data_IF_132262589091
#
_entry.id   IF_132262589091
#
_cell.length_a   1.000
_cell.length_b   1.000
_cell.length_c   1.000
_cell.angle_alpha   90.00
_cell.angle_beta   90.00
_cell.angle_gamma   90.00
#
_symmetry.space_group_name_H-M   'P 1'
#
loop_
_entity.id
_entity.type
_entity.pdbx_description
1 polymer ?
#
# COMPACT_ATOMS: atom_id res chain seq x y z
N UNK A 1 8.14 -23.93 -4.19
CA UNK A 1 8.40 -22.71 -4.82
C UNK A 1 7.98 -22.11 -3.24
N UNK A 2 8.43 -21.43 -2.60
CA UNK A 2 7.75 -20.86 -1.18
C UNK A 2 6.96 -19.53 -1.24
N UNK A 3 6.24 -19.23 -0.31
CA UNK A 3 5.55 -17.82 -0.55
C UNK A 3 6.32 -17.00 -0.65
N UNK A 4 7.76 -16.86 -0.54
CA UNK A 4 8.41 -15.19 -0.27
C UNK A 4 8.95 -15.52 -1.52
N UNK A 5 9.65 -16.75 -2.49
CA UNK A 5 10.24 -16.93 -3.88
C UNK A 5 8.55 -16.29 -4.65
N UNK A 6 7.38 -17.32 -4.55
CA UNK A 6 6.14 -16.64 -5.33
C UNK A 6 5.77 -15.00 -5.34
N UNK A 7 5.54 -14.34 -4.25
CA UNK A 7 5.82 -13.21 -3.81
C UNK A 7 7.02 -12.58 -4.93
N UNK A 8 8.12 -12.89 -4.54
CA UNK A 8 9.30 -12.09 -5.58
C UNK A 8 9.26 -12.39 -6.86
N UNK A 9 8.62 -13.65 -6.95
CA UNK A 9 8.42 -13.59 -8.85
C UNK A 9 7.28 -12.80 -8.98
N UNK A 10 6.52 -12.59 -8.35
CA UNK A 10 5.29 -12.04 -9.17
C UNK A 10 5.48 -10.29 -8.84
N UNK A 11 6.82 -9.61 -8.08
CA UNK A 11 7.06 -8.17 -7.86
C UNK A 11 8.16 -8.11 -9.06
N UNK A 12 8.64 -9.14 -9.17
CA UNK A 12 10.00 -9.31 -10.65
C UNK A 12 9.13 -8.65 -11.76
N UNK A 13 7.89 -9.57 -12.11
CA UNK A 13 6.91 -9.06 -12.96
C UNK A 13 6.68 -8.03 -13.58
N UNK A 14 5.97 -7.46 -11.96
CA UNK A 14 5.60 -6.56 -12.18
C UNK A 14 6.27 -4.90 -12.69
N UNK A 15 7.69 -5.15 -11.82
CA UNK A 15 8.21 -4.14 -12.02
C UNK A 15 9.45 -4.47 -12.97
N UNK A 16 9.76 -4.93 -14.23
CA UNK A 16 10.04 -5.39 -15.19
C UNK A 16 11.45 -6.00 -14.73
N UNK A 17 11.75 -6.93 -13.68
CA UNK A 17 12.82 -7.55 -13.58
C UNK A 17 14.09 -6.91 -12.92
N UNK A 18 13.80 -5.35 -12.33
CA UNK A 18 14.01 -4.45 -11.81
C UNK A 18 14.49 -4.89 -10.36
N UNK A 19 16.08 -4.83 -9.55
CA UNK A 19 16.22 -5.49 -8.58
C UNK A 19 16.02 -4.78 -7.88
N UNK A 20 15.27 -4.83 -6.42
CA UNK A 20 14.93 -4.32 -5.10
C UNK A 20 16.09 -4.01 -4.59
N UNK A 21 16.31 -2.94 -3.57
CA UNK A 21 16.97 -2.86 -2.63
C UNK A 21 15.75 -3.48 -1.25
N UNK A 22 16.11 -4.64 -0.86
CA UNK A 22 15.60 -4.95 0.18
C UNK A 22 16.32 -5.10 1.76
N UNK A 23 15.35 -4.91 2.25
CA UNK A 23 15.91 -4.19 3.75
C UNK A 23 14.70 -4.69 4.75
N UNK A 24 15.41 -5.09 6.08
CA UNK A 24 14.07 -6.24 7.24
C UNK A 24 13.63 -4.77 7.95
N UNK A 25 12.36 -5.17 8.55
CA UNK A 25 12.18 -4.65 9.72
C UNK A 25 11.70 -5.30 10.70
N UNK A 26 12.43 -5.68 11.78
CA UNK A 26 12.33 -6.29 12.94
C UNK A 26 11.28 -6.74 13.47
N UNK A 27 10.25 -7.79 13.59
CA UNK A 27 9.29 -7.61 13.97
C UNK A 27 9.30 -7.78 16.03
N UNK A 28 7.85 -6.64 16.11
CA UNK A 28 7.28 -6.54 17.38
C UNK A 28 7.22 -7.47 18.28
N UNK A 29 6.58 -8.87 17.93
CA UNK A 29 6.63 -9.90 18.14
C UNK A 29 7.72 -11.00 18.03
N UNK A 30 8.02 -11.96 18.68
CA UNK A 30 9.12 -12.79 18.45
C UNK A 30 8.29 -14.40 17.95
N UNK A 31 7.20 -14.21 18.13
CA UNK A 31 6.45 -15.25 17.27
C UNK A 31 6.37 -15.27 15.71
N UNK A 32 6.51 -14.21 15.45
CA UNK A 32 6.63 -13.65 13.95
C UNK A 32 7.90 -13.03 12.99
N UNK A 33 8.05 -13.40 11.85
CA UNK A 33 9.19 -13.12 10.96
C UNK A 33 9.11 -11.99 10.85
N UNK A 34 10.50 -11.28 10.75
CA UNK A 34 10.72 -9.58 10.27
C UNK A 34 9.82 -8.97 8.84
N UNK A 35 9.83 -7.90 9.09
CA UNK A 35 8.58 -7.63 7.59
C UNK A 35 9.82 -7.48 6.82
N UNK A 36 9.82 -7.87 5.27
CA UNK A 36 11.16 -7.67 4.44
C UNK A 36 10.51 -6.35 3.66
N UNK A 37 11.16 -5.33 3.12
CA UNK A 37 10.51 -4.40 2.57
C UNK A 37 11.36 -3.98 1.38
N UNK A 38 10.63 -4.53 -0.07
CA UNK A 38 11.57 -4.31 -0.97
C UNK A 38 11.32 -2.86 -1.58
N UNK A 39 12.48 -2.42 -2.41
CA UNK A 39 12.50 -0.83 -2.65
C UNK A 39 13.11 -1.07 -4.06
N UNK A 40 12.14 -0.47 -4.48
CA UNK A 40 12.01 0.18 -6.15
C UNK A 40 12.24 1.92 -6.44
N UNK A 41 13.90 2.22 -6.97
CA UNK A 41 13.89 3.52 -7.00
C UNK A 41 13.74 3.55 -8.95
N UNK A 42 13.48 4.64 -8.97
CA UNK A 42 12.86 5.20 -10.37
C UNK A 42 12.01 4.46 -11.34
N UNK A 43 11.11 3.72 -10.09
CA UNK A 43 10.24 2.48 -10.46
C UNK A 43 8.58 3.41 -9.82
N UNK A 44 7.01 3.90 -10.55
CA UNK A 44 7.01 3.29 -11.83
C UNK A 44 7.84 4.06 -12.87
N UNK A 45 8.45 5.15 -12.82
CA UNK A 45 9.19 6.42 -13.70
C UNK A 45 10.08 6.87 -12.95
N UNK A 46 10.82 7.60 -13.86
CA UNK A 46 12.49 8.34 -12.91
C UNK A 46 11.84 9.44 -11.76
N UNK A 47 12.61 9.42 -10.78
CA UNK A 47 12.01 10.44 -9.61
C UNK A 47 11.24 9.79 -8.20
N UNK A 48 10.81 8.33 -8.59
CA UNK A 48 9.45 7.82 -7.66
C UNK A 48 10.40 6.77 -7.05
N UNK A 49 10.36 6.49 -5.77
CA UNK A 49 10.15 5.38 -4.48
C UNK A 49 9.14 4.77 -4.38
N UNK A 50 9.06 3.24 -4.94
CA UNK A 50 8.44 2.49 -4.37
C UNK A 50 8.55 1.59 -3.32
N UNK A 51 8.07 0.99 -2.25
CA UNK A 51 7.99 -0.19 -1.66
C UNK A 51 7.19 -1.23 -1.58
N UNK A 52 7.56 -2.61 -1.40
CA UNK A 52 6.46 -3.77 -1.42
C UNK A 52 6.93 -4.02 -0.06
N UNK A 53 5.68 -4.25 0.56
CA UNK A 53 6.18 -5.23 2.25
C UNK A 53 5.80 -6.91 1.13
N UNK A 54 6.89 -8.14 2.40
CA UNK A 54 6.09 -9.34 2.80
C UNK A 54 6.45 -9.43 4.09
N UNK A 55 5.62 -10.13 4.62
CA UNK A 55 5.50 -10.87 6.07
C UNK A 55 4.09 -10.29 6.76
N UNK A 56 3.70 -8.90 6.29
CA UNK A 56 2.42 -8.79 6.96
C UNK A 56 1.12 -10.06 6.50
N UNK A 57 1.16 -10.61 5.63
CA UNK A 57 -0.13 -11.76 4.91
C UNK A 57 0.41 -13.00 6.26
N UNK A 58 1.68 -13.28 6.03
CA UNK A 58 2.27 -14.42 7.45
C UNK A 58 1.50 -13.89 8.62
N UNK A 59 0.69 -13.27 9.35
CA UNK A 59 0.12 -12.96 10.70
C UNK A 59 -1.60 -13.33 10.11
N UNK A 60 -2.14 -13.76 11.08
CA UNK A 60 -3.43 -13.96 10.95
C UNK A 60 -4.82 -12.63 11.71
N UNK A 61 -5.60 -12.38 11.24
CA UNK A 61 -6.71 -11.19 11.61
C UNK A 61 -7.63 -12.10 11.38
N UNK A 62 -8.97 -11.79 12.18
CA UNK A 62 -10.09 -12.28 12.06
C UNK A 62 -10.98 -12.09 11.24
N UNK A 63 -10.90 -11.14 10.76
CA UNK A 63 -11.49 -9.81 9.87
C UNK A 63 -11.23 -10.75 8.46
N UNK A 64 -9.79 -10.87 7.83
CA UNK A 64 -9.60 -11.33 6.99
C UNK A 64 -10.23 -12.82 6.34
N UNK A 65 -11.41 -12.66 4.88
CA UNK A 65 -12.16 -13.96 4.59
C UNK A 65 -11.63 -14.03 3.19
N UNK A 66 -11.06 -13.23 2.53
CA UNK A 66 -11.15 -13.84 1.39
C UNK A 66 -9.76 -13.59 0.86
N UNK A 67 -8.76 -13.36 2.00
CA UNK A 67 -7.43 -13.15 1.60
C UNK A 67 -6.17 -12.65 2.66
N UNK A 68 -5.17 -12.43 2.70
CA UNK A 68 -4.18 -11.46 3.42
C UNK A 68 -3.83 -10.16 2.98
N UNK A 69 -3.17 -9.31 3.28
CA UNK A 69 -2.31 -7.82 2.77
C UNK A 69 -1.31 -7.84 2.58
N UNK A 70 -0.58 -7.41 1.97
CA UNK A 70 0.52 -6.77 2.02
C UNK A 70 0.55 -5.42 1.29
N UNK A 71 1.32 -4.40 1.58
CA UNK A 71 1.37 -2.48 1.54
C UNK A 71 2.66 -2.55 0.10
N UNK A 72 1.87 -1.46 -0.27
CA UNK A 72 2.60 -0.72 -1.64
C UNK A 72 2.83 0.48 -1.24
N UNK A 73 3.50 1.33 -1.04
CA UNK A 73 4.13 2.71 -1.51
C UNK A 73 4.34 3.38 -2.36
N UNK A 74 4.32 4.27 -2.86
CA UNK A 74 5.09 4.65 -4.15
C UNK A 74 4.79 6.18 -4.36
N UNK A 75 6.10 6.98 -4.24
CA UNK A 75 6.34 8.57 -4.08
C UNK A 75 6.89 9.29 -5.15
N UNK A 76 6.76 10.39 -5.64
CA UNK A 76 7.67 11.08 -6.25
C UNK A 76 8.39 11.71 -5.31
N UNK A 77 9.52 10.72 -4.87
CA UNK A 77 10.38 10.90 -3.88
C UNK A 77 11.91 10.57 -4.00
N UNK A 78 12.99 10.18 -3.63
CA UNK A 78 13.87 8.90 -3.43
C UNK A 78 14.23 8.68 -2.14
N UNK A 79 13.57 9.44 -0.82
CA UNK A 79 13.74 8.96 0.41
C UNK A 79 13.18 7.99 0.87
N UNK A 80 14.10 6.91 1.17
CA UNK A 80 13.85 5.67 1.44
C UNK A 80 12.82 5.79 2.87
N UNK A 81 12.89 6.76 3.63
CA UNK A 81 11.83 6.83 4.71
C UNK A 81 10.43 6.85 4.32
N UNK A 82 9.97 6.71 3.11
CA UNK A 82 8.79 6.39 2.52
C UNK A 82 8.26 4.95 2.32
N UNK A 83 9.18 3.96 1.86
CA UNK A 83 8.99 2.49 2.04
C UNK A 83 9.17 2.04 3.34
N UNK A 84 10.25 2.18 4.11
CA UNK A 84 10.35 2.54 5.22
C UNK A 84 8.91 2.18 6.49
N UNK A 85 8.42 3.38 6.81
CA UNK A 85 6.83 3.63 7.10
C UNK A 85 6.32 2.60 7.11
N UNK A 86 5.67 1.91 5.78
CA UNK A 86 5.08 0.83 5.68
C UNK A 86 5.10 -0.58 6.55
N UNK A 87 6.49 -0.35 5.94
CA UNK A 87 7.36 -1.59 6.71
C UNK A 87 7.09 -2.08 8.12
N UNK A 88 7.56 -0.84 9.06
CA UNK A 88 7.29 -0.40 10.62
C UNK A 88 5.04 -0.63 10.78
N UNK A 89 5.00 0.13 9.83
CA UNK A 89 3.36 -0.35 9.96
C UNK A 89 2.74 -1.62 10.15
N UNK A 90 3.18 -2.34 8.97
CA UNK A 90 2.76 -3.92 9.30
C UNK A 90 3.51 -4.80 10.54
N UNK A 91 4.95 -4.13 10.46
CA UNK A 91 5.30 -4.78 11.98
C UNK A 91 4.50 -4.74 13.27
N UNK A 92 4.53 -3.29 13.19
CA UNK A 92 3.33 -2.83 14.48
C UNK A 92 1.83 -3.27 14.39
N UNK A 93 0.85 -3.20 13.25
CA UNK A 93 0.14 -3.15 13.43
C UNK A 93 -0.78 -4.57 12.29
N UNK A 94 0.19 -5.78 12.37
CA UNK A 94 0.11 -6.60 11.64
C UNK A 94 -0.65 -7.70 12.86
N UNK A 95 -2.04 -8.41 12.33
CA UNK A 95 -2.58 -8.87 13.55
C UNK A 95 -3.94 -8.02 13.98
N UNK A 96 -4.10 -6.64 14.17
CA UNK A 96 -4.90 -5.38 14.84
C UNK A 96 -5.52 -4.59 13.40
N UNK A 97 -4.72 -4.16 12.48
CA UNK A 97 -5.76 -3.75 11.65
C UNK A 97 -5.55 -5.10 10.04
N UNK A 98 -6.67 -4.76 9.46
CA UNK A 98 -6.83 -5.29 8.26
C UNK A 98 -6.27 -4.63 7.40
N UNK A 99 -5.75 -3.64 7.25
CA UNK A 99 -5.14 -2.20 6.06
C UNK A 99 -6.29 -2.64 4.65
N UNK A 100 -7.68 -2.31 5.23
CA UNK A 100 -8.54 -2.52 4.19
C UNK A 100 -8.97 -1.06 3.44
N UNK A 101 -9.25 -1.27 2.23
CA UNK A 101 -9.44 0.05 1.77
C UNK A 101 -10.58 1.17 2.49
N UNK A 102 -9.91 2.29 2.92
CA UNK A 102 -11.09 3.46 3.52
C UNK A 102 -10.17 3.51 4.72
N UNK A 103 -9.08 2.30 5.72
CA UNK A 103 -8.39 2.60 6.65
C UNK A 103 -7.71 3.83 6.55
N UNK A 104 -7.78 4.59 7.32
CA UNK A 104 -6.50 5.47 7.76
C UNK A 104 -6.21 5.47 9.48
N UNK A 105 -4.80 5.91 9.15
CA UNK A 105 -3.67 5.61 10.29
C UNK A 105 -3.45 6.61 10.73
N UNK A 106 -3.79 6.85 12.08
CA UNK A 106 -2.89 8.30 12.16
C UNK A 106 -1.15 8.12 12.79
N UNK A 107 -0.08 8.26 11.95
CA UNK A 107 0.94 7.86 12.27
C UNK A 107 1.76 8.66 13.66
N UNK A 108 1.34 10.01 13.87
CA UNK A 108 1.08 10.95 15.19
C UNK A 108 2.99 11.00 14.86
N UNK A 109 3.85 11.03 14.08
CA UNK A 109 5.22 11.56 13.78
C UNK A 109 5.46 11.77 12.20
N UNK A 110 6.19 12.81 11.88
CA UNK A 110 6.90 13.12 10.80
C UNK A 110 7.11 11.50 9.58
N UNK A 111 6.70 11.11 8.95
CA UNK A 111 7.15 10.19 7.86
C UNK A 111 8.35 10.40 7.45
N UNK A 112 8.67 11.99 6.57
CA UNK A 112 9.69 11.90 5.76
C UNK A 112 10.42 13.10 6.19
N UNK A 113 11.28 13.41 6.15
CA UNK A 113 12.15 14.70 6.77
C UNK A 113 11.36 15.48 5.56
N UNK A 114 11.30 14.96 4.20
CA UNK A 114 10.93 15.97 3.00
C UNK A 114 9.56 16.86 3.54
N UNK A 115 8.51 16.17 3.94
CA UNK A 115 7.08 16.24 4.14
C UNK A 115 6.54 16.39 5.80
N UNK A 116 5.56 17.66 5.57
CA UNK A 116 5.39 17.41 6.93
C UNK A 116 3.97 16.06 7.23
N UNK A 117 3.83 15.54 6.50
CA UNK A 117 2.60 14.17 6.40
C UNK A 117 2.87 13.25 7.66
N UNK A 118 2.07 12.58 8.61
CA UNK A 118 2.22 11.81 9.60
C UNK A 118 0.97 11.30 10.19
N UNK A 119 0.36 10.64 8.64
CA UNK A 119 -0.33 9.64 8.49
C UNK A 119 -0.85 9.31 7.14
N UNK A 120 -1.34 8.01 7.29
CA UNK A 120 -1.93 7.26 6.27
C UNK A 120 -3.15 7.28 5.64
N UNK A 121 -3.70 6.56 4.06
CA UNK A 121 -5.29 5.95 3.97
C UNK A 121 -4.35 5.08 2.94
N UNK A 122 -5.44 3.90 3.61
CA UNK A 122 -5.09 2.51 2.68
C UNK A 122 -6.06 2.55 1.43
N UNK A 123 -5.47 2.39 0.60
CA UNK A 123 -6.62 2.01 -0.95
C UNK A 123 -5.94 1.51 -1.70
N UNK A 124 -6.90 1.47 -2.89
CA UNK A 124 -6.29 0.88 -4.28
C UNK A 124 -5.09 1.12 -4.86
N UNK A 125 -3.46 0.41 -5.33
CA UNK A 125 -2.71 0.98 -5.91
C UNK A 125 -2.93 1.36 -6.85
N UNK A 126 -2.23 2.64 -7.86
CA UNK A 126 -2.71 3.49 -8.37
C UNK A 126 -1.93 2.92 -9.79
N UNK A 127 -0.34 2.25 -9.51
CA UNK A 127 0.28 1.66 -10.70
C UNK A 127 -0.27 0.10 -10.91
N UNK A 128 -0.94 -0.75 -9.92
CA UNK A 128 -1.06 -1.82 -10.48
C UNK A 128 -2.33 -2.31 -10.84
N UNK A 129 -2.35 -3.12 -12.48
CA UNK A 129 -3.87 -3.75 -12.15
C UNK A 129 -4.29 -4.28 -11.49
N UNK A 130 -5.46 -5.21 -11.84
CA UNK A 130 -6.37 -5.75 -10.73
C UNK A 130 -5.77 -7.11 -10.92
N UNK A 131 -4.89 -7.67 -11.87
CA UNK A 131 -4.34 -8.75 -11.64
C UNK A 131 -3.46 -9.18 -10.75
N UNK A 132 -2.40 -7.56 -11.45
CA UNK A 132 -1.14 -7.09 -10.78
C UNK A 132 -1.10 -7.26 -8.86
N UNK A 133 -2.19 -6.80 -8.78
CA UNK A 133 -2.80 -6.44 -7.33
C UNK A 133 -2.91 -8.05 -6.30
N UNK A 134 -3.12 -9.28 -7.23
CA UNK A 134 -3.53 -10.45 -6.63
C UNK A 134 -2.31 -10.75 -6.66
N UNK A 135 -2.03 -11.40 -5.87
CA UNK A 135 -0.96 -12.89 -5.88
C UNK A 135 -1.10 -14.12 -5.26
N UNK A 136 -1.07 -15.08 -5.84
CA UNK A 136 -2.03 -16.38 -5.59
C UNK A 136 -0.83 -17.08 -4.70
N UNK A 137 -0.92 -17.44 -3.52
CA UNK A 137 0.16 -18.05 -2.32
C UNK A 137 -0.34 -19.29 -2.40
N UNK A 138 0.88 -20.08 -1.98
CA UNK A 138 0.44 -21.71 -1.72
C UNK A 138 -1.23 -22.31 -1.16
N UNK A 139 -1.66 -21.35 -0.05
CA UNK A 139 -2.03 -21.69 1.06
C UNK A 139 -3.28 -20.17 1.12
N UNK A 140 -2.99 -18.91 0.81
CA UNK A 140 -4.06 -17.95 1.03
C UNK A 140 -3.76 -17.01 -0.12
N UNK A 141 -5.12 -16.44 -0.90
CA UNK A 141 -5.16 -15.28 -1.69
C UNK A 141 -4.41 -13.65 -1.00
N UNK A 142 -3.15 -13.10 -1.27
CA UNK A 142 -2.67 -12.33 -0.84
C UNK A 142 -2.82 -10.68 -1.96
N UNK A 143 -3.67 -9.79 -1.23
CA UNK A 143 -3.61 -8.66 -1.82
C UNK A 143 -3.15 -7.38 -1.72
N UNK A 144 -2.40 -6.93 -2.36
CA UNK A 144 -1.30 -5.18 -2.36
C UNK A 144 -2.28 -4.38 -2.15
N UNK A 145 -1.93 -3.45 -0.56
CA UNK A 145 -2.95 -2.38 -0.61
C UNK A 145 -1.76 -1.40 -0.68
N UNK A 146 -2.06 -0.38 -1.51
CA UNK A 146 -1.83 0.96 -1.69
C UNK A 146 -2.04 1.41 -0.32
N UNK A 147 -0.72 2.07 0.29
CA UNK A 147 -0.74 2.73 1.42
C UNK A 147 -0.38 4.59 0.60
N UNK A 148 -1.42 5.85 1.32
CA UNK A 148 -0.73 6.70 0.46
C UNK A 148 -0.97 7.77 1.64
N UNK A 149 0.37 8.65 2.17
CA UNK A 149 0.58 9.50 3.46
C UNK A 149 -0.35 10.41 2.62
N UNK A 150 -0.84 11.56 3.80
CA UNK A 150 -1.47 12.72 4.11
C UNK A 150 -1.13 13.18 5.30
N UNK A 151 -1.69 14.68 5.40
CA UNK A 151 -1.74 15.31 7.16
C UNK A 151 -2.54 14.58 7.66
N UNK A 152 -2.44 14.64 8.81
CA UNK A 152 -3.36 14.76 10.17
C UNK A 152 -4.31 15.57 10.07
N UNK A 153 -4.14 16.56 9.56
CA UNK A 153 -5.61 17.60 9.52
C UNK A 153 -6.18 17.38 8.47
N UNK A 154 -6.31 16.60 7.59
CA UNK A 154 -6.80 15.82 6.63
C UNK A 154 -7.28 14.57 6.81
N UNK A 155 -7.43 14.03 7.55
CA UNK A 155 -8.47 12.68 8.29
C UNK A 155 -9.72 13.03 8.73
N UNK A 156 -9.76 14.55 9.10
CA UNK A 156 -11.40 15.11 10.00
C UNK A 156 -11.81 15.55 8.17
N UNK A 157 -11.34 15.61 7.74
CA UNK A 157 -11.89 16.04 6.56
C UNK A 157 -12.13 14.82 5.64
N UNK A 158 -11.37 14.24 5.85
CA UNK A 158 -11.47 12.56 5.09
C UNK A 158 -12.53 12.07 5.68
N UNK A 159 -12.59 11.99 7.57
CA UNK A 159 -14.15 11.30 8.01
C UNK A 159 -15.47 11.96 7.51
N UNK A 160 -15.39 13.72 6.83
CA UNK A 160 -16.28 13.99 6.97
C UNK A 160 -16.95 13.88 5.64
N UNK A 161 -16.54 13.43 4.67
CA UNK A 161 -16.98 13.89 2.92
C UNK A 161 -16.86 12.44 2.78
N UNK A 162 -15.95 11.24 3.45
CA UNK A 162 -15.77 10.04 3.19
C UNK A 162 -14.95 9.57 2.01
N UNK A 163 -14.34 8.27 1.78
CA UNK A 163 -13.69 7.85 0.45
C UNK A 163 -13.86 8.74 -0.68
N UNK A 164 -14.85 8.59 -1.08
CA UNK A 164 -15.34 8.76 -2.68
C UNK A 164 -15.71 10.37 -3.01
N UNK A 165 -15.67 10.85 -1.84
CA UNK A 165 -15.86 12.45 -2.06
C UNK A 165 -14.07 12.80 -2.02
N UNK A 166 -13.24 12.19 -0.93
CA UNK A 166 -12.35 12.80 -0.81
C UNK A 166 -11.41 12.46 -1.69
N UNK A 167 -11.45 11.46 -2.60
CA UNK A 167 -10.80 10.77 -3.76
C UNK A 167 -10.86 11.68 -4.95
N UNK A 168 -11.91 12.60 -5.13
CA UNK A 168 -12.45 13.45 -6.71
C UNK A 168 -12.20 14.68 -5.78
N UNK A 169 -11.85 15.15 -4.88
CA UNK A 169 -11.09 16.60 -4.30
C UNK A 169 -10.26 16.97 -5.38
N UNK A 170 -10.72 18.52 -5.91
CA UNK A 170 -9.77 18.95 -7.43
C UNK A 170 -8.06 18.75 -6.86
N UNK A 171 -7.78 18.96 -5.50
CA UNK A 171 -6.97 19.43 -5.44
C UNK A 171 -5.98 18.06 -4.50
N UNK A 172 -6.29 17.05 -3.95
CA UNK A 172 -6.03 16.02 -3.94
C UNK A 172 -5.69 14.94 -4.95
N UNK A 173 -3.84 15.07 -5.11
CA UNK A 173 -2.92 13.95 -5.49
C UNK A 173 -2.79 12.83 -5.13
N UNK A 174 -3.09 11.55 -4.71
CA UNK A 174 -2.48 10.41 -4.33
C UNK A 174 -0.94 9.77 -4.27
N UNK A 175 -0.16 10.88 -5.64
CA UNK A 175 1.18 10.70 -6.15
C UNK A 175 1.99 11.93 -5.26
N UNK A 176 1.59 12.18 -5.00
CA UNK A 176 2.20 13.88 -4.25
C UNK A 176 1.44 14.50 -3.01
N UNK A 177 0.41 13.85 -2.62
CA UNK A 177 0.30 13.42 -1.37
C UNK A 177 -0.40 14.46 -0.83
N UNK A 178 -0.97 15.69 -1.11
CA UNK A 178 -1.68 17.29 -0.03
C UNK A 178 -2.72 17.07 -0.99
N UNK A 179 -3.88 17.88 -0.19
CA UNK A 179 -5.18 18.43 -0.51
C UNK A 179 -4.70 20.22 -0.35
N UNK A 180 -3.53 20.85 -1.57
CA UNK A 180 -2.97 22.13 -1.85
C UNK A 180 -3.98 23.24 -1.37
N UNK A 181 -5.57 23.14 -1.40
CA UNK A 181 -6.12 24.26 -1.24
C UNK A 181 -6.69 24.16 0.39
N UNK A 182 -6.37 23.45 1.10
CA UNK A 182 -6.95 23.98 2.49
C UNK A 182 -5.97 25.05 4.11
N UNK A 183 -5.51 26.37 3.41
CA UNK A 183 -5.40 26.94 4.43
C UNK A 183 -6.29 27.74 4.95
N UNK A 184 -7.83 27.66 3.97
CA UNK A 184 -8.84 28.82 4.30
C UNK A 184 -9.45 28.39 5.39
N UNK A 185 -9.37 27.37 5.98
CA UNK A 185 -10.22 26.96 7.39
C UNK A 185 -9.46 26.80 8.81
N UNK A 186 -8.28 26.91 8.18
CA UNK A 186 -7.25 26.85 9.91
C UNK A 186 -6.96 28.07 10.35
N UNK A 187 -8.37 28.76 9.76
CA UNK A 187 -8.48 30.16 10.56
C UNK A 187 -8.20 29.96 12.13
N UNK A 188 -7.73 30.81 12.80
CA UNK A 188 -7.88 31.01 14.01
C UNK A 188 -7.58 30.20 15.48
N UNK A 189 -5.96 29.79 15.70
CA UNK A 189 -5.37 29.40 16.21
C UNK A 189 -4.30 30.16 17.16
N UNK A 190 -4.63 31.60 16.96
CA UNK A 190 -3.97 32.62 18.14
C UNK A 190 -3.30 31.78 19.06
N UNK A 191 -1.88 31.94 19.04
CA UNK A 191 -1.62 31.92 20.72
C UNK A 191 -2.17 32.16 21.80
N UNK A 192 -2.58 31.57 22.58
CA UNK A 192 -3.01 31.91 23.99
C UNK A 192 -2.24 30.40 24.67
N UNK A 193 -0.99 30.53 25.35
CA UNK A 193 -0.25 30.09 26.35
C UNK A 193 -1.48 30.38 27.39
N UNK A 194 -1.91 29.30 27.89
CA UNK A 194 -2.29 28.75 29.13
C UNK A 194 -1.55 27.62 29.59
N UNK A 195 -0.41 27.84 30.49
CA UNK A 195 0.13 27.02 31.45
C UNK A 195 -0.73 25.74 31.68
N UNK A 196 0.00 24.57 31.24
CA UNK A 196 -0.25 23.45 32.41
C UNK A 196 1.05 22.87 32.31
N UNK A 197 1.28 22.96 33.90
CA UNK A 197 2.83 22.62 34.61
C UNK A 197 2.84 21.01 33.73
N UNK A 198 4.48 21.06 33.76
CA UNK A 198 5.40 19.46 33.91
C UNK A 198 4.89 18.17 34.15
N UNK A 199 4.91 17.29 33.52
CA UNK A 199 5.08 15.76 33.67
C UNK A 199 5.95 15.52 32.70
N UNK A 200 7.31 15.13 33.35
CA UNK A 200 8.46 14.43 33.09
C UNK A 200 7.46 12.87 32.04
N UNK A 201 8.10 12.55 30.98
CA UNK A 201 7.73 11.08 30.26
C UNK A 201 8.43 10.05 30.99
N UNK A 202 8.03 9.03 31.40
CA UNK A 202 8.89 8.07 32.74
C UNK A 202 9.36 7.19 31.21
N UNK A 203 10.07 6.16 31.28
CA UNK A 203 10.89 5.26 29.76
C UNK A 203 9.74 3.79 30.39
N UNK A 204 9.22 3.92 29.07
CA UNK A 204 8.41 2.78 28.90
C UNK A 204 7.30 2.64 27.92
N UNK A 205 6.58 3.24 27.04
CA UNK A 205 5.25 3.89 26.90
C UNK A 205 5.24 3.59 25.01
N UNK A 206 4.36 2.32 24.93
CA UNK A 206 4.01 1.59 23.46
C UNK A 206 3.39 2.90 23.05
N UNK A 207 4.01 3.16 21.62
CA UNK A 207 2.72 4.20 21.11
C UNK A 207 1.86 3.35 20.76
N UNK A 208 0.59 4.35 21.25
CA UNK A 208 -0.98 4.25 20.85
C UNK A 208 -0.98 4.54 19.31
N UNK A 209 -1.22 3.73 18.12
CA UNK A 209 -1.74 4.36 17.05
C UNK A 209 -3.53 4.18 17.55
N UNK A 210 -3.84 5.29 16.81
CA UNK A 210 -5.89 5.42 16.45
C UNK A 210 -5.88 4.71 15.07
N UNK A 211 -6.36 4.10 15.00
CA UNK A 211 -7.05 2.90 13.90
C UNK A 211 -8.69 3.77 14.11
N UNK A 212 -9.19 4.94 12.81
CA UNK A 212 -10.06 4.65 13.06
C UNK A 212 -10.74 3.83 11.78
N UNK A 213 -11.88 2.70 12.27
CA UNK A 213 -12.41 1.49 11.40
C UNK A 213 -13.41 2.89 10.61
N UNK A 214 -13.94 3.36 9.18
CA UNK A 214 -15.14 3.50 8.31
C UNK A 214 -15.20 2.33 7.95
N UNK A 215 -15.92 1.09 8.51
CA UNK A 215 -16.48 0.15 8.35
C UNK A 215 -17.19 0.11 6.79
N UNK A 216 -17.30 0.11 5.68
CA UNK A 216 -17.55 -0.16 4.38
C UNK A 216 -17.30 -1.61 3.55
N UNK A 217 -17.88 -2.32 3.42
CA UNK A 217 -17.25 -3.77 2.47
C UNK A 217 -17.36 -3.18 1.43
N UNK A 218 -15.95 -3.22 0.73
CA UNK A 218 -15.75 -2.93 -0.71
C UNK A 218 -14.57 -4.14 -1.37
N UNK A 219 -15.04 -5.23 -0.77
CA UNK A 219 -14.43 -6.22 -1.74
C UNK A 219 -15.75 -7.32 -2.32
N UNK A 220 -15.52 -6.44 -3.50
CA UNK A 220 -16.61 -7.29 -4.26
C UNK A 220 -16.96 -6.22 -5.49
N UNK A 221 -16.80 -5.14 -5.94
CA UNK A 221 -16.99 -4.19 -6.68
C UNK A 221 -15.95 -3.82 -7.94
N UNK A 222 -16.32 -3.79 -8.94
CA UNK A 222 -15.02 -3.21 -10.00
C UNK A 222 -14.48 -2.14 -9.30
N UNK A 223 -13.16 -1.30 -9.39
CA UNK A 223 -12.82 -0.21 -9.85
C UNK A 223 -13.58 0.80 -10.52
N UNK A 224 -14.43 -0.02 -12.01
CA UNK A 224 -15.47 0.61 -13.01
C UNK A 224 -16.52 0.69 -12.07
N UNK A 225 -17.24 0.27 -11.18
CA UNK A 225 -18.37 0.51 -10.33
C UNK A 225 -18.66 1.86 -9.56
N UNK A 226 -16.83 2.18 -9.22
CA UNK A 226 -17.13 3.38 -8.47
C UNK A 226 -16.38 4.72 -9.19
N UNK A 227 -15.63 4.24 -9.87
CA UNK A 227 -15.29 5.92 -10.99
C UNK A 227 -15.30 4.77 -12.60
N UNK A 228 -16.42 5.77 -12.88
CA UNK A 228 -17.12 5.38 -14.09
C UNK A 228 -15.42 5.69 -15.46
N UNK A 229 -14.70 4.61 -15.70
CA UNK A 229 -13.98 5.01 -16.50
C UNK A 229 -14.71 5.20 -18.28
N UNK A 230 -14.98 5.49 -18.69
CA UNK A 230 -15.30 5.94 -20.27
C UNK A 230 -13.81 5.46 -21.05
N UNK A 231 -13.75 4.27 -21.05
CA UNK A 231 -12.84 3.55 -22.62
C UNK A 231 -13.67 3.64 -23.62
N UNK A 232 -12.68 4.45 -24.93
CA UNK A 232 -12.63 4.50 -26.04
C UNK A 232 -13.61 3.22 -26.30
N UNK A 233 -14.70 3.45 -27.40
CA UNK A 233 -15.71 2.92 -28.17
C UNK A 233 -14.24 2.04 -29.36
N UNK A 234 -14.10 0.66 -29.39
CA UNK A 234 -13.91 -0.03 -30.47
C UNK A 234 -15.11 -0.88 -30.84
N UNK A 235 -15.46 -0.72 -32.01
CA UNK A 235 -16.42 -0.83 -32.89
C UNK A 235 -16.29 -2.27 -33.16
N UNK A 236 -17.85 -3.15 -33.42
CA UNK A 236 -17.70 -4.68 -33.49
C UNK A 236 -17.19 -5.13 -35.26
N UNK A 237 -16.60 -5.71 -34.76
CA UNK A 237 -15.33 -7.00 -36.22
C UNK A 237 -15.67 -8.11 -35.90
N UNK A 238 -16.80 -8.93 -35.61
CA UNK A 238 -17.24 -10.25 -36.56
C UNK A 238 -16.19 -11.57 -35.96
N UNK A 239 -17.03 -12.55 -35.32
CA UNK A 239 -16.57 -14.46 -35.74
C UNK A 239 -15.88 -14.53 -36.56
N UNK A 240 -14.70 -15.11 -36.83
CA UNK A 240 -14.86 -16.28 -37.35
C UNK A 240 -13.58 -17.08 -37.17
N UNK A 241 -13.75 -18.23 -36.38
CA UNK A 241 -13.00 -19.74 -36.28
C UNK A 241 -12.72 -20.07 -37.68
N UNK A 242 -11.58 -20.78 -38.08
CA UNK A 242 -11.26 -22.18 -37.73
C UNK A 242 -10.13 -22.23 -37.30
N UNK A 243 -9.91 -23.84 -36.52
CA UNK A 243 -9.08 -25.29 -36.79
C UNK A 243 -7.93 -24.97 -37.71
N UNK A 244 -6.64 -25.72 -36.78
CA UNK A 244 -5.48 -26.02 -37.68
C UNK A 244 -4.29 -26.69 -35.95
N UNK A 245 -4.33 -27.72 -36.59
CA UNK A 245 -3.12 -28.46 -35.75
C UNK A 245 -2.08 -28.56 -36.48
N UNK A 246 -1.08 -28.04 -35.21
CA UNK A 246 0.22 -28.88 -35.25
C UNK A 246 1.11 -28.72 -34.63
N UNK A 247 1.54 -29.85 -34.06
CA UNK A 247 2.67 -30.53 -33.00
C UNK A 247 4.00 -29.71 -33.74
N UNK A 248 4.53 -29.54 -32.57
CA UNK A 248 6.53 -28.90 -32.80
C UNK A 248 7.06 -28.84 -31.33
N UNK A 249 7.40 -30.14 -31.49
CA UNK A 249 8.35 -30.86 -30.11
C UNK A 249 9.71 -30.10 -30.03
N UNK A 250 9.54 -29.21 -29.42
CA UNK A 250 10.74 -28.17 -28.70
C UNK A 250 11.45 -28.78 -27.19
N UNK A 251 12.75 -29.21 -28.39
CA UNK A 251 13.54 -30.16 -27.05
C UNK A 251 14.04 -28.95 -26.20
N UNK A 252 13.98 -29.22 -24.54
CA UNK A 252 14.82 -28.17 -23.76
C UNK A 252 16.14 -28.99 -23.56
N UNK A 253 17.04 -27.46 -23.31
CA UNK A 253 18.32 -27.75 -23.41
C UNK A 253 18.42 -27.94 -21.66
N UNK A 254 19.31 -28.87 -21.24
CA UNK A 254 19.40 -29.29 -19.84
C UNK A 254 20.88 -28.55 -18.92
N UNK A 255 20.59 -27.82 -18.29
CA UNK A 255 22.02 -27.16 -17.23
C UNK A 255 21.50 -25.92 -15.74
N UNK A 256 22.28 -26.64 -14.92
CA UNK A 256 22.46 -25.53 -14.04
C UNK A 256 20.99 -25.66 -12.98
N UNK A 257 21.40 -27.06 -11.58
CA UNK A 257 21.97 -27.07 -11.01
C UNK A 257 22.19 -25.71 -9.50
N UNK A 258 20.88 -26.29 -8.53
CA UNK A 258 21.78 -25.83 -7.21
C UNK A 258 21.71 -24.08 -6.86
N UNK A 259 21.03 -23.90 -5.87
CA UNK A 259 21.26 -22.83 -4.85
C UNK A 259 19.50 -22.70 -4.63
N UNK A 260 19.09 -23.87 -3.49
CA UNK A 260 18.68 -23.74 -2.14
C UNK A 260 18.06 -24.98 -1.87
#
# INVERSE_FOLDING_TARGET
MTDAEIYLAHLDNITEGREPVIRQVPSGDPSLADIAVFTYENWPRPGFITGFTFGLSLATHADWKHGRAELMISMESLDPAWPFSIGYLASRLRGDCTFSYGNTINFREQISDESGMDAFLIFAPPHLDRDQKLVKMNSFDCFIAGVYPLYSTELALYEKVGIKAFWHLSDWDPMTSSVRAWPELAGTASHRERNCRTAQPRPGNHCFFAIHETSTLYWGRSARDVFGFVGPNLGNGDCKEPRGRSRHRVSLPQGIRSRF
#
